data_IF_771063256858
#
_entry.id   IF_771063256858
#
_cell.length_a   1.000
_cell.length_b   1.000
_cell.length_c   1.000
_cell.angle_alpha   90.00
_cell.angle_beta   90.00
_cell.angle_gamma   90.00
#
_symmetry.space_group_name_H-M   'P 1'
#
loop_
_entity.id
_entity.type
_entity.pdbx_description
1 polymer ?
#
# COMPACT_ATOMS: atom_id res chain seq x y z
N UNK A 1 45.32 -25.35 2.30
CA UNK A 1 43.98 -24.10 3.03
C UNK A 1 42.90 -24.31 2.62
N UNK A 2 42.19 -25.30 2.97
CA UNK A 2 40.29 -26.21 2.83
C UNK A 2 39.46 -24.85 3.23
N UNK A 3 38.62 -25.03 1.99
CA UNK A 3 37.32 -23.87 2.10
C UNK A 3 37.23 -22.71 1.67
N UNK A 4 36.55 -22.93 0.23
CA UNK A 4 36.02 -21.70 -0.38
C UNK A 4 34.40 -21.63 0.71
N UNK A 5 33.92 -20.86 1.04
CA UNK A 5 32.62 -20.51 1.73
C UNK A 5 31.49 -21.11 0.18
N UNK A 6 30.66 -22.74 0.03
CA UNK A 6 29.37 -22.25 -0.34
C UNK A 6 28.57 -21.23 -0.12
N UNK A 7 28.55 -20.19 -0.95
CA UNK A 7 27.68 -18.95 -0.95
C UNK A 7 26.16 -19.32 -1.41
N UNK A 8 25.22 -20.84 -0.66
CA UNK A 8 24.24 -20.94 -1.19
C UNK A 8 23.21 -19.83 -0.56
N UNK A 9 23.15 -18.69 -1.18
CA UNK A 9 22.32 -18.08 -0.77
C UNK A 9 20.68 -18.08 -0.65
N UNK A 10 19.59 -18.16 -0.68
CA UNK A 10 19.02 -18.63 -1.76
C UNK A 10 17.46 -17.56 -2.04
N UNK A 11 18.24 -16.26 -2.02
CA UNK A 11 17.38 -15.16 -2.30
C UNK A 11 17.77 -14.16 -3.66
N UNK A 12 18.29 -14.82 -4.58
CA UNK A 12 18.59 -13.94 -5.95
C UNK A 12 18.19 -15.23 -7.04
N UNK A 13 17.10 -15.74 -7.62
CA UNK A 13 16.59 -16.37 -8.25
C UNK A 13 16.01 -15.42 -9.55
N UNK A 14 16.73 -14.40 -10.65
CA UNK A 14 16.02 -13.81 -11.69
C UNK A 14 14.44 -14.24 -12.59
N UNK A 15 14.42 -15.50 -11.75
CA UNK A 15 13.00 -15.84 -12.88
C UNK A 15 12.06 -15.85 -12.00
N UNK A 16 11.75 -14.97 -10.59
CA UNK A 16 11.37 -15.23 -9.40
C UNK A 16 10.23 -14.02 -9.75
N UNK A 17 8.73 -14.13 -10.19
CA UNK A 17 7.94 -13.27 -9.62
C UNK A 17 7.50 -12.34 -9.25
N UNK A 18 8.24 -10.83 -9.25
CA UNK A 18 7.85 -9.53 -8.60
C UNK A 18 6.57 -9.83 -8.00
N UNK A 19 6.72 -9.59 -6.95
CA UNK A 19 5.94 -9.33 -5.58
C UNK A 19 4.60 -8.34 -5.65
N UNK A 20 3.57 -8.35 -5.51
CA UNK A 20 2.32 -7.44 -5.97
C UNK A 20 2.66 -6.36 -4.96
N UNK A 21 2.91 -6.27 -3.89
CA UNK A 21 3.24 -5.39 -3.16
C UNK A 21 4.28 -4.50 -3.63
N UNK A 22 5.07 -5.10 -4.46
CA UNK A 22 6.70 -4.45 -4.35
C UNK A 22 6.01 -3.58 -5.75
N UNK A 23 5.30 -4.41 -6.69
CA UNK A 23 4.25 -3.58 -7.97
C UNK A 23 3.53 -2.02 -7.50
N UNK A 24 2.95 -2.43 -6.13
CA UNK A 24 2.04 -1.36 -6.07
C UNK A 24 2.79 0.36 -5.31
N UNK A 25 3.80 -0.61 -4.34
CA UNK A 25 4.65 0.44 -3.81
C UNK A 25 5.86 1.13 -4.65
N UNK A 26 6.02 0.43 -5.89
CA UNK A 26 7.27 1.09 -7.04
C UNK A 26 6.54 1.85 -7.53
N UNK A 27 5.31 2.31 -8.14
CA UNK A 27 4.72 3.16 -8.93
C UNK A 27 4.64 4.27 -7.87
N UNK A 28 4.78 5.68 -8.39
CA UNK A 28 4.71 6.80 -7.61
C UNK A 28 3.35 7.57 -7.85
N UNK A 29 2.64 6.92 -9.04
CA UNK A 29 1.32 7.94 -9.39
C UNK A 29 0.47 7.22 -8.64
N UNK A 30 0.33 5.86 -8.60
CA UNK A 30 -0.88 4.63 -7.76
C UNK A 30 -0.61 4.63 -6.22
N UNK A 31 0.81 5.35 -5.55
CA UNK A 31 0.74 5.51 -4.57
C UNK A 31 0.11 6.86 -3.84
N UNK A 32 0.66 8.28 -5.00
CA UNK A 32 -0.69 8.88 -5.02
C UNK A 32 -1.71 9.08 -4.86
N UNK A 33 -2.48 8.40 -5.99
CA UNK A 33 -3.87 8.17 -6.40
C UNK A 33 -4.09 7.24 -4.86
N UNK A 34 -3.69 6.46 -4.34
CA UNK A 34 -4.21 5.76 -2.69
C UNK A 34 -4.01 6.94 -1.67
N UNK A 35 -2.90 7.88 -1.84
CA UNK A 35 -2.60 8.82 -0.69
C UNK A 35 -3.40 9.50 -0.77
N UNK A 36 -4.40 10.59 -2.10
CA UNK A 36 -5.46 11.28 -2.13
C UNK A 36 -6.33 10.51 -2.12
N UNK A 37 -7.03 9.71 -2.88
CA UNK A 37 -8.43 9.06 -2.73
C UNK A 37 -8.57 8.46 -1.36
N UNK A 38 -7.90 7.66 -0.29
CA UNK A 38 -8.30 7.36 0.71
C UNK A 38 -8.82 8.16 1.51
N UNK A 39 -7.74 9.37 1.94
CA UNK A 39 -8.37 10.81 2.73
C UNK A 39 -9.64 11.01 2.19
N UNK A 40 -10.00 11.36 0.90
CA UNK A 40 -10.72 11.98 0.24
C UNK A 40 -12.33 10.97 0.52
N UNK A 41 -12.17 9.66 0.45
CA UNK A 41 -13.22 9.19 0.39
C UNK A 41 -13.78 8.85 2.12
N UNK A 42 -13.04 8.50 2.84
CA UNK A 42 -12.82 9.13 4.37
C UNK A 42 -13.21 9.95 5.04
N UNK A 43 -13.24 10.75 4.72
CA UNK A 43 -13.71 12.13 5.17
C UNK A 43 -14.91 12.71 4.28
N UNK A 44 -15.29 11.92 3.19
CA UNK A 44 -16.57 12.25 2.64
C UNK A 44 -17.70 11.34 3.19
N UNK A 45 -17.28 10.21 3.37
CA UNK A 45 -18.03 9.39 4.29
C UNK A 45 -18.54 9.76 5.63
N UNK A 46 -17.06 10.22 6.75
CA UNK A 46 -17.24 11.17 7.75
C UNK A 46 -18.00 12.04 8.02
N UNK A 47 -18.23 12.63 7.23
CA UNK A 47 -19.15 14.32 6.88
C UNK A 47 -20.39 13.99 6.28
N UNK A 48 -20.77 13.35 5.62
CA UNK A 48 -21.61 12.45 5.54
C UNK A 48 -22.36 11.90 6.64
N UNK A 49 -21.86 11.10 7.13
CA UNK A 49 -22.22 10.97 8.80
C UNK A 49 -23.01 11.95 9.92
N UNK A 50 -21.21 12.66 9.68
CA UNK A 50 -21.99 13.79 10.74
C UNK A 50 -22.93 14.39 10.17
N UNK A 51 -23.36 14.81 8.71
CA UNK A 51 -24.68 15.79 8.68
C UNK A 51 -25.53 14.85 8.28
N UNK A 52 -26.18 13.58 8.86
CA UNK A 52 -27.56 12.60 8.79
C UNK A 52 -27.35 12.95 10.74
N UNK A 53 -26.19 12.87 11.38
CA UNK A 53 -26.36 12.27 12.60
C UNK A 53 -26.69 13.93 13.64
N UNK A 54 -26.50 15.02 12.54
CA UNK A 54 -26.87 16.24 13.53
C UNK A 54 -28.50 16.50 13.53
N UNK A 55 -28.86 16.20 14.80
CA UNK A 55 -30.29 16.71 15.53
C UNK A 55 -31.02 18.13 14.44
N UNK A 56 -32.13 17.81 14.10
CA UNK A 56 -33.05 18.85 13.84
C UNK A 56 -33.37 19.91 14.40
N UNK A 57 -33.16 21.42 14.46
CA UNK A 57 -33.80 22.06 15.69
C UNK A 57 -35.18 21.70 15.66
N UNK A 58 -35.55 21.75 17.32
CA UNK A 58 -37.19 21.41 17.53
C UNK A 58 -38.17 22.59 16.91
#
# INVERSE_FOLDING_TARGET
MSQTPDSNHPADDPNEPVPLIQQLLDNPFLLLFLGVMIPMIVYSLWGVIDILTVPLAK
#
